data_IF_290205452486
#
_entry.id   IF_290205452486
#
_cell.length_a   1.000
_cell.length_b   1.000
_cell.length_c   1.000
_cell.angle_alpha   90.00
_cell.angle_beta   90.00
_cell.angle_gamma   90.00
#
_symmetry.space_group_name_H-M   'P 1'
#
loop_
_entity.id
_entity.type
_entity.pdbx_description
1 polymer ?
#
# COMPACT_ATOMS: atom_id res chain seq x y z
N UNK A 1 5.70 39.30 15.13
CA UNK A 1 5.83 38.64 13.99
C UNK A 1 6.86 37.44 13.97
N UNK A 2 5.77 36.05 13.74
CA UNK A 2 7.25 35.14 13.35
C UNK A 2 7.56 35.64 12.10
N UNK A 3 8.99 35.63 11.70
CA UNK A 3 9.63 35.49 10.76
C UNK A 3 9.74 34.25 10.32
N UNK A 4 9.94 33.21 11.10
CA UNK A 4 9.71 32.14 9.98
C UNK A 4 8.74 31.36 10.68
N UNK A 5 7.41 31.41 10.18
CA UNK A 5 6.52 30.66 10.61
C UNK A 5 7.49 29.10 10.51
N UNK A 6 6.93 28.18 11.77
CA UNK A 6 7.82 26.84 11.50
C UNK A 6 6.70 26.46 10.62
N UNK A 7 7.28 25.64 10.01
CA UNK A 7 6.81 25.13 8.81
C UNK A 7 5.81 23.78 9.61
N UNK A 8 5.37 24.17 10.53
CA UNK A 8 4.23 23.57 10.42
C UNK A 8 3.55 22.69 9.58
N UNK A 9 4.00 23.47 8.48
CA UNK A 9 3.14 23.11 7.81
C UNK A 9 3.91 21.85 7.18
N UNK A 10 3.91 21.00 7.81
CA UNK A 10 3.30 20.23 7.06
C UNK A 10 3.71 19.87 5.68
N UNK A 11 5.21 20.07 5.37
CA UNK A 11 5.81 19.47 4.36
C UNK A 11 6.21 18.20 4.76
N UNK A 12 6.51 17.67 6.46
CA UNK A 12 7.26 17.29 6.71
C UNK A 12 6.75 15.80 6.51
N UNK A 13 7.26 14.40 6.33
CA UNK A 13 6.63 13.14 6.91
C UNK A 13 6.42 13.25 8.21
N UNK A 14 5.83 11.96 8.44
CA UNK A 14 4.83 11.88 9.92
C UNK A 14 5.24 10.54 9.22
N UNK A 15 5.05 9.65 10.81
CA UNK A 15 4.79 8.45 11.33
C UNK A 15 3.91 8.20 11.78
N UNK A 16 3.27 6.83 11.90
CA UNK A 16 2.27 6.70 12.59
C UNK A 16 1.10 6.57 11.89
N UNK A 17 -0.33 6.30 11.53
CA UNK A 17 -1.49 6.15 11.00
C UNK A 17 -1.79 7.55 10.63
N UNK A 18 -1.85 7.82 9.73
CA UNK A 18 -2.19 8.92 8.92
C UNK A 18 -3.70 8.96 7.78
N UNK A 19 -4.18 9.65 7.37
CA UNK A 19 -4.82 9.79 6.08
C UNK A 19 -3.96 10.46 4.74
N UNK A 20 -4.26 9.30 4.08
CA UNK A 20 -3.65 9.47 2.74
C UNK A 20 -4.32 9.51 1.42
N UNK A 21 -3.97 10.08 0.42
CA UNK A 21 -4.18 9.73 -1.13
C UNK A 21 -3.59 8.99 -2.20
N UNK A 22 -4.14 8.23 -2.71
CA UNK A 22 -3.11 6.98 -3.65
C UNK A 22 -3.22 8.03 -5.18
N UNK A 23 -1.98 8.30 -5.41
CA UNK A 23 -1.23 9.23 -6.67
C UNK A 23 -1.12 7.98 -7.98
N UNK A 24 -0.90 6.91 -7.39
CA UNK A 24 -0.08 6.00 -8.42
C UNK A 24 -0.51 4.88 -7.95
N UNK A 25 -0.53 3.92 -8.78
CA UNK A 25 -0.73 2.34 -8.57
C UNK A 25 0.49 1.77 -10.24
N UNK A 26 1.34 1.14 -9.71
CA UNK A 26 2.34 0.13 -10.72
C UNK A 26 2.59 -1.11 -10.49
N UNK A 27 2.17 -2.18 -11.65
CA UNK A 27 2.68 -3.47 -11.60
C UNK A 27 3.84 -3.49 -11.90
N UNK A 28 4.67 -4.18 -11.21
CA UNK A 28 6.33 -4.51 -11.32
C UNK A 28 6.57 -5.70 -11.05
N UNK A 29 5.58 -6.69 -11.32
CA UNK A 29 6.22 -7.99 -11.02
C UNK A 29 6.92 -8.32 -12.17
N UNK A 30 7.09 -7.72 -13.63
CA UNK A 30 8.02 -7.94 -14.43
C UNK A 30 9.04 -7.96 -14.30
N UNK A 31 9.90 -7.41 -13.71
CA UNK A 31 10.98 -6.40 -12.78
C UNK A 31 11.40 -7.69 -12.09
N UNK A 32 10.80 -8.32 -11.29
CA UNK A 32 11.01 -8.96 -10.44
C UNK A 32 10.83 -10.85 -10.55
N UNK A 33 11.99 -11.53 -11.21
CA UNK A 33 11.77 -12.75 -11.16
C UNK A 33 10.57 -13.89 -9.79
N UNK A 34 11.10 -13.77 -8.84
CA UNK A 34 10.92 -14.48 -7.56
C UNK A 34 9.51 -14.00 -7.31
N UNK A 35 8.58 -12.46 -8.01
CA UNK A 35 7.34 -12.45 -7.23
C UNK A 35 6.12 -12.48 -8.65
N UNK A 36 4.89 -13.22 -8.01
CA UNK A 36 3.88 -13.33 -9.34
C UNK A 36 3.39 -12.05 -8.85
N UNK A 37 3.32 -11.85 -7.53
CA UNK A 37 2.77 -10.32 -7.66
C UNK A 37 3.75 -9.19 -6.92
N UNK A 38 4.01 -7.78 -7.88
CA UNK A 38 4.87 -6.78 -7.41
C UNK A 38 3.79 -5.43 -7.35
N UNK A 39 3.01 -5.17 -6.68
CA UNK A 39 2.10 -4.23 -7.03
C UNK A 39 2.44 -2.73 -6.06
N UNK A 40 3.64 -1.73 -6.37
CA UNK A 40 3.33 -0.66 -5.58
C UNK A 40 2.53 0.72 -5.75
N UNK A 41 1.81 1.10 -4.76
CA UNK A 41 1.13 1.74 -4.34
C UNK A 41 2.01 3.04 -4.05
N UNK A 42 1.87 3.66 -4.27
CA UNK A 42 2.23 5.33 -3.83
C UNK A 42 1.33 6.30 -2.78
N UNK A 43 1.49 6.43 -1.65
CA UNK A 43 0.45 7.50 -1.39
C UNK A 43 1.33 8.45 -1.10
N UNK A 44 0.62 9.72 -0.78
CA UNK A 44 0.90 11.36 -0.41
C UNK A 44 0.08 11.48 1.13
N UNK A 45 0.95 11.42 1.71
CA UNK A 45 0.15 11.67 3.19
C UNK A 45 -0.19 13.06 3.73
N UNK A 46 -1.47 13.21 3.55
CA UNK A 46 -2.14 14.35 4.24
C UNK A 46 -0.61 15.56 5.21
N UNK A 47 -0.98 16.24 4.56
CA UNK A 47 0.25 17.15 5.34
C UNK A 47 1.81 17.49 4.90
N UNK A 48 1.70 16.24 3.27
CA UNK A 48 3.10 16.51 3.37
C UNK A 48 3.02 16.22 1.97
N UNK A 49 3.93 16.67 1.39
CA UNK A 49 4.50 16.97 -0.35
C UNK A 49 5.20 15.74 -0.45
N UNK A 50 5.62 14.77 0.01
CA UNK A 50 6.32 13.53 -0.01
C UNK A 50 5.92 12.46 -0.22
N UNK A 51 5.67 11.42 -1.52
CA UNK A 51 5.33 10.19 -1.42
C UNK A 51 5.86 9.30 -0.35
N UNK A 52 5.21 7.96 -0.18
CA UNK A 52 5.98 7.03 -0.18
C UNK A 52 4.80 5.99 -0.48
N UNK A 53 5.93 4.52 -0.83
CA UNK A 53 5.44 3.19 -1.02
C UNK A 53 5.00 2.09 -0.41
N UNK A 54 3.90 1.94 -1.03
CA UNK A 54 3.25 0.40 0.11
C UNK A 54 3.16 -0.65 -1.02
N UNK A 55 3.75 -1.59 -0.57
CA UNK A 55 4.22 -2.88 -1.95
C UNK A 55 3.41 -3.60 -1.39
N UNK A 56 2.42 -4.47 -2.37
CA UNK A 56 2.43 -6.03 -2.01
C UNK A 56 2.57 -6.83 -2.78
N UNK A 57 3.63 -7.21 -2.06
CA UNK A 57 4.38 -8.60 -2.54
C UNK A 57 4.63 -10.12 -2.65
N UNK A 58 4.89 -10.83 -3.31
CA UNK A 58 4.99 -12.42 -3.03
C UNK A 58 4.58 -13.09 -3.88
N UNK A 59 4.81 -14.59 -3.55
CA UNK A 59 4.69 -15.47 -4.45
C UNK A 59 3.12 -16.39 -4.71
N UNK A 60 2.59 -16.71 -5.71
CA UNK A 60 1.00 -17.92 -5.38
C UNK A 60 1.93 -19.09 -4.86
N UNK A 61 1.06 -19.62 -4.04
CA UNK A 61 1.25 -21.59 -3.67
C UNK A 61 0.74 -22.23 -5.09
N UNK A 62 1.35 -22.79 -5.69
CA UNK A 62 1.23 -23.54 -6.98
C UNK A 62 0.73 -25.22 -6.46
N UNK A 63 -0.12 -26.29 -7.37
CA UNK A 63 -0.06 -27.26 -7.29
C UNK A 63 0.72 -27.72 -8.44
N UNK A 64 0.96 -29.09 -8.71
CA UNK A 64 1.82 -29.24 -9.62
C UNK A 64 1.74 -29.57 -11.48
N UNK A 65 0.82 -29.49 -11.35
CA UNK A 65 0.06 -28.86 -12.95
C UNK A 65 0.30 -27.66 -13.12
N UNK A 66 1.02 -26.98 -11.78
CA UNK A 66 0.95 -24.92 -12.07
C UNK A 66 0.02 -24.07 -11.51
N UNK A 67 -1.53 -25.12 -11.19
CA UNK A 67 -2.63 -24.25 -11.28
C UNK A 67 -2.43 -23.21 -9.90
N UNK A 68 -2.81 -22.32 -9.72
CA UNK A 68 -2.38 -21.77 -8.46
C UNK A 68 -3.73 -21.84 -7.65
N UNK A 69 -3.03 -22.59 -6.18
CA UNK A 69 -4.02 -22.83 -5.12
C UNK A 69 -3.99 -21.74 -4.12
N UNK A 70 -3.69 -20.87 -3.75
CA UNK A 70 -3.27 -20.01 -2.93
C UNK A 70 -2.43 -19.15 -2.70
N UNK A 71 -2.03 -18.66 -1.73
CA UNK A 71 -1.43 -17.28 -1.06
C UNK A 71 -1.10 -16.40 -0.52
N UNK A 72 -0.54 -16.21 0.26
CA UNK A 72 -0.79 -14.90 1.30
C UNK A 72 -0.56 -13.52 0.96
N UNK A 73 -0.07 -12.87 -0.32
CA UNK A 73 -0.44 -12.43 -1.50
C UNK A 73 -1.79 -12.05 -2.03
N UNK A 74 -2.06 -13.34 -1.93
CA UNK A 74 -3.71 -13.36 -2.88
C UNK A 74 -4.27 -12.14 -1.81
N UNK A 75 -4.59 -12.60 -0.47
CA UNK A 75 -5.26 -12.36 0.93
C UNK A 75 -4.70 -10.71 1.01
N UNK A 76 -3.84 -10.38 0.36
CA UNK A 76 -3.45 -8.85 0.69
C UNK A 76 -4.06 -8.33 -0.26
N UNK A 77 -3.81 -8.44 -1.66
CA UNK A 77 -4.48 -8.19 -2.93
C UNK A 77 -6.25 -8.22 -2.72
N UNK A 78 -7.11 -9.45 -2.14
CA UNK A 78 -8.65 -8.71 -1.92
C UNK A 78 -8.26 -7.61 -0.70
N UNK A 79 -7.97 -7.85 0.09
CA UNK A 79 -8.00 -6.94 1.09
C UNK A 79 -7.94 -5.56 0.93
N UNK A 80 -6.63 -5.07 -0.10
CA UNK A 80 -6.73 -4.16 -1.13
C UNK A 80 -7.87 -3.49 -2.11
N UNK A 81 -8.31 -4.66 -2.36
CA UNK A 81 -9.63 -4.68 -3.38
C UNK A 81 -10.96 -4.28 -2.58
N UNK A 82 -10.73 -4.49 -1.73
CA UNK A 82 -12.20 -4.14 -0.79
C UNK A 82 -12.05 -2.50 0.18
N UNK A 83 -10.70 -2.37 -0.08
CA UNK A 83 -10.35 -0.94 0.35
C UNK A 83 -10.87 0.02 -0.85
N UNK A 84 -10.69 -0.21 -2.38
CA UNK A 84 -11.10 0.35 -2.92
C UNK A 84 -12.31 0.25 -3.58
N UNK A 85 -13.52 -0.60 -2.60
CA UNK A 85 -14.70 -1.11 -3.37
C UNK A 85 -14.80 -1.37 -4.66
N UNK A 86 -13.67 -2.43 -4.83
CA UNK A 86 -13.59 -3.22 -6.05
C UNK A 86 -13.55 -4.33 -6.49
N UNK A 87 -14.36 -5.03 -7.24
CA UNK A 87 -14.84 -6.27 -7.22
C UNK A 87 -13.95 -7.13 -8.71
N UNK A 88 -12.74 -7.97 -7.94
CA UNK A 88 -11.83 -8.76 -8.72
C UNK A 88 -11.27 -9.79 -8.01
N UNK A 89 -11.00 -10.83 -8.97
CA UNK A 89 -10.17 -12.09 -8.60
C UNK A 89 -9.55 -12.07 -9.19
N UNK A 90 -8.54 -13.24 -8.93
CA UNK A 90 -7.23 -14.04 -9.75
C UNK A 90 -8.23 -15.61 -9.92
N UNK A 91 -7.61 -15.91 -11.26
CA UNK A 91 -7.94 -17.53 -11.66
C UNK A 91 -7.24 -18.57 -10.98
N UNK A 92 -7.28 -19.96 -11.93
CA UNK A 92 -6.70 -20.93 -11.41
C UNK A 92 -5.08 -20.43 -12.36
N UNK A 93 -5.21 -19.65 -13.02
CA UNK A 93 -3.79 -19.47 -13.74
C UNK A 93 -3.41 -18.62 -13.39
N UNK A 94 -3.26 -17.84 -12.79
CA UNK A 94 -3.23 -16.34 -12.39
C UNK A 94 -3.60 -15.30 -12.78
N UNK A 95 -4.40 -15.02 -13.66
CA UNK A 95 -4.59 -14.00 -14.18
C UNK A 95 -5.65 -13.17 -13.50
N UNK A 96 -6.01 -12.33 -13.72
CA UNK A 96 -6.61 -11.62 -12.98
C UNK A 96 -8.08 -10.95 -14.02
N UNK A 97 -9.65 -11.46 -13.31
CA UNK A 97 -10.67 -11.34 -13.50
C UNK A 97 -11.35 -9.91 -13.36
N UNK A 98 -12.50 -9.62 -14.08
CA UNK A 98 -13.80 -8.09 -13.11
C UNK A 98 -14.74 -9.31 -13.00
N UNK A 99 -15.80 -9.05 -12.47
CA UNK A 99 -16.85 -9.42 -11.84
C UNK A 99 -17.34 -9.58 -12.74
N UNK A 100 -17.06 -9.53 -14.15
CA UNK A 100 -18.21 -10.52 -15.18
C UNK A 100 -17.38 -11.36 -15.77
N UNK A 101 -16.07 -12.01 -14.91
CA UNK A 101 -14.67 -12.61 -16.01
C UNK A 101 -14.67 -12.85 -16.98
N UNK A 102 -13.97 -11.34 -17.20
CA UNK A 102 -13.49 -10.50 -18.85
C UNK A 102 -11.86 -10.84 -17.61
N UNK A 103 -10.53 -10.79 -18.41
CA UNK A 103 -9.74 -11.10 -18.32
C UNK A 103 -9.58 -9.19 -17.74
N UNK A 104 -8.88 -9.06 -16.95
CA UNK A 104 -7.90 -7.93 -16.47
C UNK A 104 -5.89 -7.38 -17.16
N UNK A 105 -6.02 -7.27 -18.26
CA UNK A 105 -4.70 -7.27 -18.62
C UNK A 105 -3.85 -6.35 -18.02
N UNK A 106 -4.15 -4.95 -17.17
CA UNK A 106 -3.03 -4.03 -16.51
C UNK A 106 -3.99 -3.84 -15.66
N UNK A 107 -3.89 -4.74 -14.14
CA UNK A 107 -4.11 -4.80 -12.67
C UNK A 107 -3.78 -3.16 -12.43
N UNK A 108 -2.73 -2.89 -12.56
CA UNK A 108 -2.39 -1.66 -11.94
C UNK A 108 -3.48 -0.39 -12.65
N UNK A 109 -4.04 -0.59 -13.85
CA UNK A 109 -4.64 0.79 -14.54
C UNK A 109 -5.80 0.34 -14.14
N UNK A 110 -6.05 -0.78 -14.05
CA UNK A 110 -7.51 -1.08 -13.70
C UNK A 110 -7.86 -0.32 -11.63
N UNK A 111 -7.34 -1.44 -11.42
CA UNK A 111 -7.02 -0.52 -9.73
C UNK A 111 -7.55 0.87 -9.64
N UNK A 112 -6.28 1.73 -10.45
CA UNK A 112 -6.46 2.82 -10.29
C UNK A 112 -7.70 3.76 -10.89
N UNK A 113 -8.11 3.19 -11.14
CA UNK A 113 -9.81 3.76 -11.97
C UNK A 113 -10.54 4.04 -10.22
N UNK A 114 -10.50 2.95 -9.89
CA UNK A 114 -11.21 3.00 -8.54
C UNK A 114 -10.93 3.71 -7.25
N UNK A 115 -9.49 4.54 -7.59
CA UNK A 115 -9.00 5.35 -6.69
C UNK A 115 -9.76 6.70 -6.59
N UNK A 116 -9.46 7.72 -5.74
CA UNK A 116 -10.10 9.26 -5.97
C UNK A 116 -8.72 9.97 -6.45
N UNK A 117 -9.41 10.59 -7.24
CA UNK A 117 -8.36 11.49 -8.01
C UNK A 117 -7.65 12.51 -7.08
N UNK A 118 -5.64 12.29 -7.38
CA UNK A 118 -5.42 13.35 -6.65
C UNK A 118 -5.52 15.33 -7.83
N UNK A 119 -5.57 15.65 -6.96
CA UNK A 119 -6.03 17.23 -7.97
C UNK A 119 -4.68 17.75 -7.68
N UNK A 120 -3.64 16.80 -7.65
CA UNK A 120 -1.85 17.74 -7.91
C UNK A 120 -1.47 18.69 -7.20
N UNK A 121 -1.93 19.39 -6.44
CA UNK A 121 -2.29 19.91 -5.50
C UNK A 121 -1.19 19.57 -3.93
N UNK A 122 0.01 20.00 -3.59
CA UNK A 122 0.86 19.76 -2.34
C UNK A 122 0.99 20.93 -1.43
N UNK A 123 0.93 20.66 -0.06
CA UNK A 123 0.58 19.10 0.80
C UNK A 123 -0.66 18.11 0.53
N UNK A 124 -0.56 17.01 0.30
CA UNK A 124 -1.79 16.26 0.50
C UNK A 124 -2.34 16.23 1.11
N UNK A 125 -3.95 17.06 1.16
CA UNK A 125 -4.96 16.74 2.08
C UNK A 125 -6.22 16.28 1.83
N UNK A 126 -7.18 16.12 3.02
CA UNK A 126 -8.48 15.26 2.37
C UNK A 126 -8.35 13.88 2.31
N UNK A 127 -7.43 13.09 2.55
CA UNK A 127 -6.98 11.60 2.05
C UNK A 127 -8.22 10.79 2.63
N UNK A 128 -8.41 9.77 1.64
CA UNK A 128 -9.94 9.12 1.85
C UNK A 128 -9.26 7.76 2.08
N UNK A 129 -8.12 8.03 2.46
CA UNK A 129 -7.62 6.26 2.26
C UNK A 129 -6.94 6.41 3.90
N UNK A 130 -6.56 5.67 4.68
CA UNK A 130 -5.56 5.45 6.06
C UNK A 130 -4.42 4.50 5.49
N UNK A 131 -3.24 4.89 6.27
CA UNK A 131 -2.15 3.90 5.96
C UNK A 131 -1.41 3.95 7.35
N UNK A 132 -0.59 2.80 7.52
CA UNK A 132 1.13 3.19 8.64
C UNK A 132 1.99 3.78 7.48
N UNK A 133 2.49 4.98 8.33
CA UNK A 133 3.66 5.37 7.43
C UNK A 133 4.68 5.26 8.48
N UNK A 134 5.90 4.90 8.10
CA UNK A 134 6.87 4.33 9.47
C UNK A 134 8.51 4.49 8.34
N UNK A 135 9.38 4.60 9.17
CA UNK A 135 10.96 4.25 9.07
C UNK A 135 11.53 2.78 8.89
N UNK A 136 11.55 2.31 7.97
CA UNK A 136 11.68 0.33 7.94
C UNK A 136 13.16 0.67 8.40
N UNK A 137 13.52 -0.35 9.46
CA UNK A 137 14.73 -0.89 9.66
C UNK A 137 15.80 -1.06 8.72
N UNK A 138 17.28 -0.90 8.54
CA UNK A 138 17.77 -1.20 7.64
C UNK A 138 17.71 -3.14 7.39
N UNK A 139 17.35 -3.78 6.03
CA UNK A 139 17.66 -4.79 5.77
C UNK A 139 19.10 -5.66 6.12
N UNK A 140 20.12 -4.97 5.48
CA UNK A 140 21.71 -5.27 5.91
C UNK A 140 22.11 -4.35 6.74
N UNK A 141 23.38 -4.69 7.54
CA UNK A 141 24.05 -3.98 8.02
C UNK A 141 24.32 -2.90 6.98
N UNK A 142 24.93 -1.49 7.54
CA UNK A 142 25.78 -0.32 6.56
C UNK A 142 24.78 0.31 5.72
N UNK A 143 22.98 -0.29 5.40
CA UNK A 143 22.35 0.17 4.85
C UNK A 143 21.46 1.10 5.14
N UNK A 144 20.93 2.07 4.86
CA UNK A 144 20.14 3.32 5.17
C UNK A 144 18.84 2.71 5.55
N UNK A 145 18.14 3.37 6.80
CA UNK A 145 16.66 3.30 7.05
C UNK A 145 15.87 3.94 5.98
N UNK A 146 15.12 3.70 5.66
CA UNK A 146 14.09 4.77 4.15
C UNK A 146 12.52 4.48 5.05
N UNK A 147 11.83 5.39 4.70
CA UNK A 147 10.37 5.98 4.70
C UNK A 147 9.69 5.27 4.07
N UNK A 148 8.50 4.31 4.54
CA UNK A 148 7.65 3.85 3.99
C UNK A 148 6.59 3.55 4.53
N UNK A 149 5.42 2.71 3.53
CA UNK A 149 3.84 2.40 4.02
C UNK A 149 3.62 1.31 4.10
N UNK A 150 3.08 0.81 5.29
CA UNK A 150 2.65 -0.53 5.59
C UNK A 150 1.39 -0.47 4.33
N UNK A 151 1.47 -2.08 3.85
CA UNK A 151 0.82 -2.34 2.46
C UNK A 151 -0.84 -2.58 3.01
N UNK A 152 -1.17 -2.25 4.28
CA UNK A 152 -2.91 -2.25 4.66
C UNK A 152 -2.93 -1.10 4.70
N UNK A 153 -4.33 -0.71 4.13
CA UNK A 153 -4.54 0.59 3.60
C UNK A 153 -5.89 0.09 3.56
N UNK A 154 -6.85 0.92 4.56
CA UNK A 154 -8.04 1.36 4.83
C UNK A 154 -8.59 2.32 4.56
N UNK A 155 -9.94 2.40 4.11
CA UNK A 155 -11.12 3.64 3.58
C UNK A 155 -10.44 4.48 5.20
N UNK A 156 -10.88 5.57 4.43
CA UNK A 156 -10.71 6.70 5.88
C UNK A 156 -12.22 7.37 6.78
N UNK A 157 -12.47 6.48 7.52
CA UNK A 157 -13.90 6.45 7.66
C UNK A 157 -14.26 5.63 8.99
N UNK A 158 -15.64 6.01 9.45
CA UNK A 158 -16.05 4.95 10.77
C UNK A 158 -14.83 4.48 11.49
N UNK A 159 -14.65 3.42 12.20
CA UNK A 159 -13.62 2.65 13.22
C UNK A 159 -12.15 2.25 12.34
N UNK A 160 -12.63 2.51 11.20
CA UNK A 160 -11.17 1.92 10.01
C UNK A 160 -9.30 2.06 11.09
N UNK A 161 -9.47 3.43 12.02
CA UNK A 161 -7.79 3.74 12.23
C UNK A 161 -7.84 2.67 13.77
N UNK A 162 -8.83 2.43 14.21
CA UNK A 162 -8.67 1.91 14.87
C UNK A 162 -8.34 -0.01 15.22
N UNK A 163 -9.21 -0.14 13.46
CA UNK A 163 -8.84 -1.57 12.98
C UNK A 163 -7.55 -1.85 12.16
N UNK A 164 -7.28 -1.10 12.10
CA UNK A 164 -5.66 -0.59 11.33
C UNK A 164 -4.78 -0.48 12.57
N UNK A 165 -4.72 0.39 13.53
CA UNK A 165 -4.06 0.00 14.77
C UNK A 165 -3.58 -1.42 15.35
N UNK A 166 -4.94 -2.19 15.53
CA UNK A 166 -4.90 -3.71 15.66
C UNK A 166 -4.02 -4.44 15.05
N UNK A 167 -4.34 -4.08 13.76
CA UNK A 167 -3.42 -4.85 12.40
C UNK A 167 -1.52 -4.82 12.98
N UNK A 168 -1.26 -3.07 13.06
CA UNK A 168 -0.11 -3.00 13.06
C UNK A 168 0.79 -3.47 14.60
N UNK A 169 0.01 -3.10 15.35
CA UNK A 169 -0.17 -4.28 16.49
C UNK A 169 0.36 -5.28 16.48
N UNK A 170 -0.62 -5.85 15.50
CA UNK A 170 -0.11 -7.60 16.00
C UNK A 170 0.82 -7.92 14.74
N UNK A 171 1.15 -6.74 13.75
CA UNK A 171 2.37 -7.25 12.25
C UNK A 171 3.45 -6.62 13.34
N UNK A 172 3.65 -5.99 14.20
CA UNK A 172 4.62 -5.50 14.94
C UNK A 172 4.71 -6.29 15.95
N UNK A 173 4.03 -7.34 16.54
CA UNK A 173 4.20 -8.46 17.80
C UNK A 173 4.39 -9.26 17.24
N UNK A 174 4.48 -9.82 15.98
CA UNK A 174 5.29 -10.82 14.54
C UNK A 174 6.67 -10.85 14.15
N UNK A 175 6.82 -9.52 14.20
CA UNK A 175 8.35 -8.90 14.09
C UNK A 175 8.13 -8.75 12.34
N UNK A 176 6.79 -8.07 11.82
CA UNK A 176 6.64 -8.22 10.28
C UNK A 176 7.05 -6.32 10.00
N UNK A 177 7.04 -6.41 10.98
CA UNK A 177 7.45 -4.81 10.75
C UNK A 177 8.58 -4.01 12.08
N UNK A 178 9.62 -3.79 10.94
CA UNK A 178 10.57 -3.71 11.82
C UNK A 178 11.11 -2.43 11.63
N UNK A 179 11.15 -0.84 12.60
CA UNK A 179 11.21 0.01 12.55
C UNK A 179 12.46 0.86 13.12
N UNK A 180 13.20 1.49 12.23
CA UNK A 180 14.30 1.96 12.70
C UNK A 180 13.99 2.61 13.90
N UNK A 181 14.41 2.46 14.99
CA UNK A 181 14.46 3.24 16.19
C UNK A 181 15.38 4.20 16.73
N UNK A 182 16.55 4.36 16.07
CA UNK A 182 17.59 4.89 16.37
C UNK A 182 18.06 6.41 15.63
#
# INVERSE_FOLDING_TARGET
>A
MALFKPETTSTSNFNGICPCTIVDIQDKSADFDWADIYLQVTLLQDGSKYTRNANIVGGFEKEPNGNVSGGSVIKRMYAFFATLNCDAGINIKGEWEDAQGNKIDDIADFLSQYTEEWDGESPGKDGKYLAYFYKAAPKKPGKQAYNVAHYKIYPNGGNCKEQLQKDIDWFKSRGYIKEDTG
#
